data_IF_679909884792
#
_entry.id   IF_679909884792
#
_cell.length_a   1.000
_cell.length_b   1.000
_cell.length_c   1.000
_cell.angle_alpha   90.00
_cell.angle_beta   90.00
_cell.angle_gamma   90.00
#
_symmetry.space_group_name_H-M   'P 1'
#
loop_
_entity.id
_entity.type
_entity.pdbx_description
1 polymer ?
#
# COMPACT_ATOMS: atom_id res chain seq x y z
N UNK A 1 -2.90 11.84 0.09
CA UNK A 1 -3.87 10.85 1.19
C UNK A 1 -3.56 11.05 2.13
N UNK A 2 -4.14 10.54 4.08
CA UNK A 2 -3.69 11.23 5.37
C UNK A 2 -2.32 10.55 5.67
N UNK A 3 -1.78 10.83 5.46
CA UNK A 3 0.16 10.00 6.18
C UNK A 3 0.14 9.21 7.10
N UNK A 4 -0.34 10.03 8.16
CA UNK A 4 -0.49 9.79 9.68
C UNK A 4 -1.54 8.50 10.17
N UNK A 5 -3.00 8.65 8.92
CA UNK A 5 -3.76 7.85 9.01
C UNK A 5 -3.30 6.12 9.12
N UNK A 6 -2.19 6.06 7.75
CA UNK A 6 -1.48 4.65 7.04
C UNK A 6 -0.45 4.54 7.92
N UNK A 7 0.42 5.66 8.31
CA UNK A 7 1.73 5.11 9.05
C UNK A 7 1.49 4.57 10.71
N UNK A 8 0.87 4.56 11.29
CA UNK A 8 0.06 4.30 12.95
C UNK A 8 -0.20 2.88 12.20
N UNK A 9 -1.17 2.49 11.75
CA UNK A 9 -1.24 1.02 11.34
C UNK A 9 -0.71 0.33 10.54
N UNK A 10 0.27 0.81 9.69
CA UNK A 10 1.63 0.51 8.99
C UNK A 10 3.01 -0.42 10.28
N UNK A 11 3.20 0.37 10.96
CA UNK A 11 4.26 0.88 12.11
C UNK A 11 3.40 -0.46 12.56
N UNK A 12 2.44 -0.64 13.15
CA UNK A 12 1.77 -1.42 14.21
C UNK A 12 1.99 -3.51 13.35
N UNK A 13 1.71 -2.70 12.30
CA UNK A 13 2.06 -4.33 11.12
C UNK A 13 3.22 -4.89 11.04
N UNK A 14 4.17 -3.81 10.92
CA UNK A 14 5.76 -3.99 11.01
C UNK A 14 6.06 -4.38 12.01
N UNK A 15 5.65 -4.24 13.57
CA UNK A 15 6.29 -4.47 14.81
C UNK A 15 7.04 -3.11 15.11
N UNK A 16 7.00 -2.27 14.28
CA UNK A 16 8.24 -0.87 14.63
C UNK A 16 7.70 0.34 15.85
N UNK A 17 8.18 -0.03 16.97
CA UNK A 17 7.81 0.85 17.78
C UNK A 17 8.55 2.21 17.21
N UNK A 18 9.52 2.19 17.38
CA UNK A 18 10.85 3.41 17.09
C UNK A 18 10.20 4.31 16.08
N UNK A 19 10.35 5.50 15.96
CA UNK A 19 9.89 7.16 15.09
C UNK A 19 11.22 7.11 14.00
N UNK A 20 12.37 6.20 14.77
CA UNK A 20 13.61 6.38 13.43
C UNK A 20 13.31 6.08 11.79
N UNK A 21 12.43 5.68 11.66
CA UNK A 21 12.07 4.44 10.60
C UNK A 21 10.55 5.73 9.91
N UNK A 22 10.60 6.36 10.46
CA UNK A 22 8.70 7.21 10.29
C UNK A 22 9.17 8.05 8.99
N UNK A 23 10.33 8.93 8.37
CA UNK A 23 10.31 9.23 7.23
C UNK A 23 10.60 8.57 5.84
N UNK A 24 11.26 7.27 6.27
CA UNK A 24 11.41 6.13 5.19
C UNK A 24 9.82 5.66 4.90
N UNK A 25 9.29 5.28 6.10
CA UNK A 25 8.30 4.32 6.06
C UNK A 25 6.92 5.12 5.22
N UNK A 26 6.72 6.73 5.28
CA UNK A 26 6.41 7.65 4.56
C UNK A 26 6.31 7.78 3.28
N UNK A 27 7.88 7.37 3.21
CA UNK A 27 8.31 7.47 1.53
C UNK A 27 7.94 6.09 1.10
N UNK A 28 7.66 4.80 1.87
CA UNK A 28 6.74 4.08 1.32
C UNK A 28 5.53 4.22 1.15
N UNK A 29 5.16 4.73 1.35
CA UNK A 29 3.55 5.09 1.40
C UNK A 29 3.12 5.65 0.16
N UNK A 30 3.87 6.61 0.07
CA UNK A 30 4.09 8.06 -1.37
C UNK A 30 3.98 6.87 -2.66
N UNK A 31 5.16 6.16 -2.25
CA UNK A 31 5.50 4.83 -3.78
C UNK A 31 4.51 4.09 -3.69
N UNK A 32 3.69 3.89 -2.62
CA UNK A 32 2.73 2.69 -2.86
C UNK A 32 1.27 3.54 -3.15
N UNK A 33 1.38 5.00 -3.09
CA UNK A 33 0.05 5.38 -3.38
C UNK A 33 0.53 5.52 -5.53
N UNK A 34 1.60 5.94 -4.95
CA UNK A 34 2.02 6.17 -6.81
C UNK A 34 1.75 4.44 -7.88
N UNK A 35 2.37 3.85 -7.16
CA UNK A 35 2.00 2.53 -7.78
C UNK A 35 0.46 1.93 -7.99
N UNK A 36 -0.07 2.41 -6.76
CA UNK A 36 -1.47 1.41 -7.51
C UNK A 36 -2.09 2.47 -8.09
N UNK A 37 -1.97 3.91 -8.40
CA UNK A 37 -2.63 4.88 -9.37
C UNK A 37 -2.06 4.34 -10.42
N UNK A 38 -0.91 3.71 -10.71
CA UNK A 38 -0.02 3.77 -12.07
C UNK A 38 -0.99 2.40 -12.56
N UNK A 39 -1.40 1.80 -11.75
CA UNK A 39 -2.36 0.79 -12.43
C UNK A 39 -3.79 0.99 -12.67
N UNK A 40 -4.06 1.80 -12.84
CA UNK A 40 -5.30 2.49 -13.00
C UNK A 40 -6.53 2.90 -11.70
N UNK A 41 -6.16 2.66 -10.67
CA UNK A 41 -6.76 2.80 -9.18
C UNK A 41 -7.22 4.09 -9.00
N UNK A 42 -8.20 4.54 -8.62
CA UNK A 42 -8.30 6.03 -8.41
C UNK A 42 -8.55 5.94 -6.97
N UNK A 43 -7.42 6.53 -5.86
CA UNK A 43 -7.50 6.51 -4.60
C UNK A 43 -8.38 7.41 -3.94
N UNK A 44 -9.52 6.90 -2.64
CA UNK A 44 -10.38 7.85 -2.06
C UNK A 44 -10.06 7.81 -0.54
N UNK A 45 -9.60 8.76 -0.22
CA UNK A 45 -8.26 8.64 1.37
C UNK A 45 -9.66 8.84 2.07
N UNK A 46 -10.62 9.11 1.87
CA UNK A 46 -11.86 8.93 2.76
C UNK A 46 -12.21 7.26 2.82
N UNK A 47 -11.86 6.21 1.85
CA UNK A 47 -12.69 4.82 1.65
C UNK A 47 -11.51 4.28 2.73
N UNK A 48 -11.78 3.12 3.49
CA UNK A 48 -11.27 2.75 4.51
C UNK A 48 -10.38 1.63 3.67
N UNK A 49 -11.17 0.92 3.02
CA UNK A 49 -10.19 -0.51 1.78
C UNK A 49 -9.23 0.38 1.53
N UNK A 50 -9.34 1.71 0.63
CA UNK A 50 -8.38 2.05 0.03
C UNK A 50 -6.99 2.83 1.03
N UNK A 51 -7.26 2.79 1.64
CA UNK A 51 -6.02 3.48 2.85
C UNK A 51 -5.96 1.92 3.66
N UNK A 52 -6.08 1.20 3.55
CA UNK A 52 -5.93 -0.36 3.87
C UNK A 52 -4.83 -1.13 2.83
N UNK A 53 -5.73 -0.70 1.29
CA UNK A 53 -4.77 -0.96 0.57
C UNK A 53 -3.15 -0.31 0.48
N UNK A 54 -3.32 1.06 0.50
CA UNK A 54 -1.73 1.43 0.46
C UNK A 54 -1.20 0.89 1.64
N UNK A 55 -1.77 0.82 2.83
CA UNK A 55 -1.02 0.19 4.19
C UNK A 55 -0.15 -1.27 3.67
N UNK A 56 -1.12 -2.43 3.04
CA UNK A 56 -0.70 -3.55 2.66
C UNK A 56 0.37 -3.26 1.84
N UNK A 57 0.11 -2.48 0.87
CA UNK A 57 1.18 -2.33 -0.51
C UNK A 57 2.67 -1.93 0.14
N UNK A 58 2.34 -0.46 1.02
CA UNK A 58 3.65 -0.09 1.39
C UNK A 58 4.25 -1.03 2.34
N UNK A 59 3.80 -2.10 3.63
CA UNK A 59 4.32 -3.02 3.57
C UNK A 59 4.96 -4.14 2.98
N UNK A 60 4.94 -4.76 2.15
CA UNK A 60 5.03 -5.25 0.60
C UNK A 60 6.71 -4.68 0.12
N UNK A 61 6.35 -3.74 0.21
CA UNK A 61 7.66 -2.62 -0.13
C UNK A 61 8.64 -2.93 0.84
N UNK A 62 8.74 -2.76 2.10
CA UNK A 62 9.10 -2.89 3.39
C UNK A 62 9.93 -4.02 3.22
N UNK A 63 9.10 -5.00 3.40
CA UNK A 63 9.30 -6.59 3.71
C UNK A 63 9.94 -7.15 2.36
N UNK A 64 10.41 -6.42 0.79
CA UNK A 64 10.88 -6.67 -0.43
C UNK A 64 11.66 -6.08 -0.43
N UNK A 65 12.41 -4.88 0.79
CA UNK A 65 13.94 -4.22 0.35
C UNK A 65 14.50 -4.77 0.19
N UNK A 66 15.16 -5.62 0.68
CA UNK A 66 16.25 -6.42 0.24
C UNK A 66 16.30 -7.36 -0.81
N UNK A 67 14.98 -7.42 -1.04
CA UNK A 67 15.16 -8.93 -1.82
C UNK A 67 15.73 -8.34 -3.41
N UNK A 68 16.64 -9.02 -4.14
CA UNK A 68 16.97 -8.75 -5.23
C UNK A 68 16.35 -9.57 -6.72
N UNK A 69 16.87 -9.06 -7.61
CA UNK A 69 15.75 -9.67 -8.94
C UNK A 69 14.27 -10.37 -8.29
N UNK A 70 13.99 -12.17 -8.79
CA UNK A 70 12.85 -12.28 -9.06
C UNK A 70 11.99 -12.36 -7.40
N UNK A 71 12.73 -12.52 -6.75
CA UNK A 71 12.20 -12.88 -5.30
C UNK A 71 11.47 -11.94 -4.84
N UNK A 72 10.96 -10.86 -5.48
CA UNK A 72 10.31 -9.99 -4.69
C UNK A 72 8.83 -9.86 -5.17
N UNK A 73 8.73 -10.96 -5.07
CA UNK A 73 7.11 -11.57 -5.29
C UNK A 73 5.88 -10.34 -5.05
N UNK A 74 5.23 -10.01 -5.37
CA UNK A 74 3.96 -9.69 -4.71
C UNK A 74 3.31 -10.70 -4.02
N UNK A 75 2.43 -10.72 -2.69
CA UNK A 75 1.61 -11.13 -2.15
C UNK A 75 0.60 -11.54 -2.66
N UNK A 76 0.14 -12.71 -2.91
CA UNK A 76 -1.02 -13.27 -3.75
C UNK A 76 -2.44 -12.27 -2.89
N UNK A 77 -2.50 -12.16 -2.03
CA UNK A 77 -3.62 -11.31 -1.02
C UNK A 77 -3.48 -9.75 -1.61
N UNK A 78 -2.23 -9.10 -1.97
CA UNK A 78 -2.79 -7.90 -2.53
C UNK A 78 -2.57 -7.69 -3.37
N UNK A 79 -2.23 -8.68 -4.68
CA UNK A 79 -2.13 -9.01 -5.80
C UNK A 79 -4.33 -9.02 -6.05
N UNK A 80 -4.29 -9.52 -5.47
CA UNK A 80 -5.85 -10.03 -5.28
C UNK A 80 -7.10 -8.92 -4.93
N UNK A 81 -6.32 -7.46 -3.87
CA UNK A 81 -6.95 -7.17 -3.42
C UNK A 81 -7.10 -5.65 -4.34
N UNK A 82 -5.52 -6.02 -5.21
CA UNK A 82 -5.37 -4.44 -6.21
C UNK A 82 -6.25 -4.81 -7.32
N UNK A 83 -6.53 -5.94 -7.75
CA UNK A 83 -7.34 -6.45 -8.96
C UNK A 83 -8.81 -6.22 -8.75
N UNK A 84 -9.25 -6.72 -7.74
CA UNK A 84 -10.46 -7.06 -7.01
C UNK A 84 -11.28 -5.20 -6.85
N UNK A 85 -9.96 -4.30 -6.29
CA UNK A 85 -10.26 -2.79 -6.54
C UNK A 85 -10.69 -2.02 -7.88
N UNK A 86 -9.60 -2.64 -8.56
CA UNK A 86 -9.76 -1.96 -10.06
C UNK A 86 -11.04 -2.26 -10.66
N UNK A 87 -11.30 -3.66 -10.26
CA UNK A 87 -12.61 -4.09 -11.25
C UNK A 87 -14.21 -3.21 -10.64
N UNK A 88 -13.99 -3.50 -9.25
CA UNK A 88 -15.04 -2.68 -8.66
C UNK A 88 -14.96 -0.84 -9.26
N UNK A 89 -14.37 -0.56 -9.55
CA UNK A 89 -13.81 0.80 -9.99
C UNK A 89 -14.66 0.65 -11.56
N UNK A 90 -14.00 -0.01 -12.17
CA UNK A 90 -14.61 -0.55 -13.70
C UNK A 90 -16.16 -0.46 -14.03
N UNK A 91 -16.62 -0.84 -12.57
CA UNK A 91 -18.01 -1.32 -12.91
C UNK A 91 -18.77 -0.31 -12.49
N UNK A 92 -17.99 0.56 -11.35
CA UNK A 92 -18.87 1.83 -10.73
C UNK A 92 -18.83 3.12 -12.11
N UNK A 93 -17.72 2.78 -12.90
CA UNK A 93 -17.69 3.83 -14.04
C UNK A 93 -18.50 3.59 -15.01
N UNK A 94 -18.72 2.42 -15.54
CA UNK A 94 -19.21 1.54 -16.77
C UNK A 94 -21.51 1.73 -16.23
#
# INVERSE_FOLDING_TARGET
MGDNQILVPLKIDLHISSDALDSYLLDLIHAAEEYITTEGITLDPNNFGDRLLVEMYAAHLYRSRRDTGDKSKMPRMLRWALNNRLFSQKISEG
#
